data_IF_692600073494
#
_entry.id   IF_692600073494
#
_cell.length_a   1.000
_cell.length_b   1.000
_cell.length_c   1.000
_cell.angle_alpha   90.00
_cell.angle_beta   90.00
_cell.angle_gamma   90.00
#
_symmetry.space_group_name_H-M   'P 1'
#
loop_
_entity.id
_entity.type
_entity.pdbx_description
1 polymer ?
#
# COMPACT_ATOMS: atom_id res chain seq x y z
N UNK A 1 58.36 44.79 5.14
CA UNK A 1 58.46 44.27 4.15
C UNK A 1 57.88 42.88 5.31
N UNK A 2 56.93 42.18 4.69
CA UNK A 2 55.89 40.96 5.46
C UNK A 2 56.35 39.83 4.52
N UNK A 3 57.20 39.13 4.93
CA UNK A 3 57.69 37.52 4.50
C UNK A 3 56.11 36.24 4.19
N UNK A 4 55.73 36.80 3.11
CA UNK A 4 55.06 35.75 2.57
C UNK A 4 55.36 33.87 2.50
N UNK A 5 55.15 33.54 3.79
CA UNK A 5 55.24 32.28 3.40
C UNK A 5 54.37 31.41 2.65
N UNK A 6 55.30 30.73 1.58
CA UNK A 6 54.34 30.33 0.97
C UNK A 6 54.67 28.32 1.11
N UNK A 7 53.38 28.40 1.02
CA UNK A 7 52.86 26.72 1.12
C UNK A 7 53.94 25.57 0.45
N UNK A 8 54.39 24.65 1.02
CA UNK A 8 55.16 23.65 0.94
C UNK A 8 54.09 22.58 -0.24
N UNK A 9 54.66 21.80 -0.94
CA UNK A 9 53.87 21.30 -1.62
C UNK A 9 53.45 19.53 -1.07
N UNK A 10 53.97 19.30 -0.09
CA UNK A 10 54.30 18.37 0.64
C UNK A 10 52.93 18.94 2.23
N UNK A 11 52.89 19.67 2.29
CA UNK A 11 51.75 20.21 3.06
C UNK A 11 50.23 20.15 2.45
N UNK A 12 50.39 20.73 1.29
CA UNK A 12 48.94 20.75 0.38
C UNK A 12 49.18 19.17 -0.16
N UNK A 13 50.08 18.16 -0.22
CA UNK A 13 49.75 16.70 -0.40
C UNK A 13 49.24 16.05 0.57
N UNK A 14 49.30 16.25 2.24
CA UNK A 14 48.72 16.03 3.61
C UNK A 14 47.65 16.13 3.65
N UNK A 15 47.22 17.76 3.21
CA UNK A 15 46.13 18.15 3.38
C UNK A 15 44.79 17.57 2.20
N UNK A 16 45.09 17.29 1.23
CA UNK A 16 44.33 16.69 0.04
C UNK A 16 44.05 15.40 0.68
N UNK A 17 44.93 14.66 1.07
CA UNK A 17 44.80 12.71 1.99
C UNK A 17 43.78 13.41 2.82
N UNK A 18 44.24 13.89 4.02
CA UNK A 18 43.26 14.16 4.91
C UNK A 18 42.05 14.40 4.90
N UNK A 19 41.04 15.69 3.74
CA UNK A 19 40.22 15.52 3.59
C UNK A 19 39.56 14.00 2.47
N UNK A 20 40.41 13.78 1.56
CA UNK A 20 39.86 12.45 0.89
C UNK A 20 39.68 11.39 2.11
N UNK A 21 40.38 10.99 3.09
CA UNK A 21 39.89 10.29 3.85
C UNK A 21 38.81 10.27 4.77
N UNK A 22 38.45 11.54 5.44
CA UNK A 22 37.28 12.61 5.95
C UNK A 22 35.94 12.30 4.87
N UNK A 23 36.22 12.76 3.93
CA UNK A 23 34.84 12.55 3.00
C UNK A 23 34.36 11.15 2.72
N UNK A 24 35.48 10.30 2.52
CA UNK A 24 35.11 8.80 1.94
C UNK A 24 34.23 8.52 3.12
N UNK A 25 34.57 8.88 4.46
CA UNK A 25 33.69 7.88 5.61
C UNK A 25 32.37 8.89 5.71
N UNK A 26 32.06 9.92 5.15
CA UNK A 26 31.05 10.56 5.57
C UNK A 26 29.86 10.37 4.46
N UNK A 27 30.48 10.03 3.44
CA UNK A 27 28.91 9.12 2.44
C UNK A 27 28.49 8.00 2.72
N UNK A 28 29.23 7.26 3.33
CA UNK A 28 28.39 6.02 3.83
C UNK A 28 27.37 5.94 4.80
N UNK A 29 27.57 6.82 6.04
CA UNK A 29 26.28 7.37 6.93
C UNK A 29 25.33 7.91 6.44
N UNK A 30 25.26 9.03 5.32
CA UNK A 30 23.86 9.58 4.61
C UNK A 30 22.99 8.70 4.01
N UNK A 31 23.58 7.88 3.34
CA UNK A 31 22.85 6.82 2.60
C UNK A 31 22.09 5.81 3.59
N UNK A 32 22.14 5.71 4.86
CA UNK A 32 21.70 4.70 5.39
C UNK A 32 20.53 5.85 6.18
N UNK A 33 20.84 7.01 6.72
CA UNK A 33 20.03 8.03 7.04
C UNK A 33 18.56 8.34 6.62
N UNK A 34 18.82 8.23 4.69
CA UNK A 34 17.77 8.44 3.70
C UNK A 34 16.91 7.06 3.89
N UNK A 35 17.43 6.34 3.71
CA UNK A 35 16.70 4.70 3.75
C UNK A 35 16.39 4.64 5.27
N UNK A 36 16.30 5.22 6.04
CA UNK A 36 15.55 4.79 7.40
C UNK A 36 14.41 5.91 7.44
N UNK A 37 14.86 7.02 7.28
CA UNK A 37 13.56 8.29 6.70
C UNK A 37 12.39 7.40 5.83
N UNK A 38 12.97 7.18 4.58
CA UNK A 38 11.89 6.40 3.71
C UNK A 38 10.41 5.37 4.47
N UNK A 39 11.75 4.73 4.67
CA UNK A 39 11.13 3.48 5.71
C UNK A 39 10.16 4.21 6.74
N UNK A 40 10.24 5.02 7.48
CA UNK A 40 9.36 5.74 8.68
C UNK A 40 8.39 6.51 7.97
N UNK A 41 8.59 7.11 7.04
CA UNK A 41 7.53 7.78 5.77
C UNK A 41 6.71 6.96 5.35
N UNK A 42 6.89 5.91 4.80
CA UNK A 42 6.23 4.87 4.45
C UNK A 42 5.26 3.90 5.35
N UNK A 43 6.13 3.76 6.69
CA UNK A 43 5.71 2.82 7.78
C UNK A 43 3.96 4.20 8.05
N UNK A 44 4.40 5.59 8.55
CA UNK A 44 3.03 6.17 8.46
C UNK A 44 2.52 6.81 7.58
N UNK A 45 2.72 6.74 6.44
CA UNK A 45 1.49 6.45 5.97
C UNK A 45 0.94 5.34 5.32
N UNK A 46 1.34 4.51 5.43
CA UNK A 46 0.60 3.08 5.71
C UNK A 46 -0.39 2.94 7.22
N UNK A 47 0.02 3.76 7.58
CA UNK A 47 -0.72 3.52 9.12
C UNK A 47 -1.80 4.97 8.74
N UNK A 48 -1.52 5.90 8.26
CA UNK A 48 -2.82 6.73 8.00
C UNK A 48 -3.44 6.27 6.63
N UNK A 49 -3.65 5.55 5.98
CA UNK A 49 -4.25 4.84 4.85
C UNK A 49 -4.79 4.16 5.64
N UNK A 50 -4.20 2.65 6.69
CA UNK A 50 -5.31 2.01 7.31
C UNK A 50 -6.27 2.45 8.27
N UNK A 51 -6.08 3.68 9.02
CA UNK A 51 -6.85 4.68 9.96
C UNK A 51 -7.68 4.95 8.87
N UNK A 52 -7.50 5.81 8.11
CA UNK A 52 -8.76 6.57 6.66
C UNK A 52 -9.54 5.12 5.93
N UNK A 53 -8.91 3.94 5.82
CA UNK A 53 -10.27 2.73 5.66
C UNK A 53 -11.12 2.55 6.72
N UNK A 54 -10.54 2.29 7.87
CA UNK A 54 -11.57 2.34 8.51
C UNK A 54 -12.24 2.75 8.96
N UNK A 55 -12.24 4.50 9.01
CA UNK A 55 -13.21 5.55 8.91
C UNK A 55 -13.98 5.13 8.32
N UNK A 56 -13.57 4.79 6.49
CA UNK A 56 -14.53 5.30 5.83
C UNK A 56 -15.21 3.52 5.50
N UNK A 57 -14.83 2.35 6.39
CA UNK A 57 -15.69 1.65 6.17
C UNK A 57 -16.36 1.67 7.30
N UNK A 58 -16.59 2.56 8.70
CA UNK A 58 -17.29 2.45 9.87
C UNK A 58 -18.55 3.35 9.49
N UNK A 59 -17.80 4.70 7.90
CA UNK A 59 -19.28 5.90 7.38
C UNK A 59 -19.87 4.83 6.87
N UNK A 60 -19.28 4.17 5.25
CA UNK A 60 -20.09 3.59 4.66
C UNK A 60 -20.71 2.37 4.71
N UNK A 61 -20.43 1.35 5.88
CA UNK A 61 -20.27 -0.36 5.95
C UNK A 61 -19.65 -1.06 5.02
N UNK A 62 -18.81 -0.38 4.05
CA UNK A 62 -17.96 -1.43 3.27
C UNK A 62 -16.76 -0.62 3.07
N UNK A 63 -15.52 -1.20 2.70
CA UNK A 63 -14.78 -0.42 1.76
C UNK A 63 -14.90 -0.13 0.91
N UNK A 64 -13.93 0.81 0.36
CA UNK A 64 -13.93 0.76 -0.96
C UNK A 64 -13.31 0.45 -2.14
N UNK A 65 -13.59 0.70 -3.37
CA UNK A 65 -13.11 0.43 -4.28
C UNK A 65 -11.91 0.13 -4.45
N UNK A 66 -10.49 -0.23 -4.89
CA UNK A 66 -9.55 -0.16 -5.24
C UNK A 66 -9.07 1.05 -6.38
N UNK A 67 -8.27 1.95 -6.55
CA UNK A 67 -8.49 3.00 -7.67
C UNK A 67 -7.51 2.14 -9.00
N UNK A 68 -8.01 2.74 -9.87
CA UNK A 68 -7.63 2.19 -11.32
C UNK A 68 -6.14 2.34 -11.06
N UNK A 69 -5.19 1.37 -12.37
CA UNK A 69 -4.04 1.91 -12.63
C UNK A 69 -3.85 3.40 -13.45
N UNK A 70 -3.11 4.27 -13.09
CA UNK A 70 -2.69 5.53 -13.98
C UNK A 70 -2.65 5.32 -15.07
N UNK A 71 -4.29 5.44 -15.51
CA UNK A 71 -3.96 5.85 -17.22
C UNK A 71 -4.30 7.27 -16.89
N UNK A 72 -3.74 8.02 -18.15
CA UNK A 72 -4.38 9.61 -18.87
C UNK A 72 -5.47 10.02 -18.31
N UNK A 73 -5.63 10.62 -17.45
CA UNK A 73 -6.68 11.86 -16.85
C UNK A 73 -7.13 10.61 -15.66
N UNK A 74 -7.40 9.56 -14.68
CA UNK A 74 -7.76 9.37 -13.99
C UNK A 74 -7.05 9.67 -12.80
N UNK A 75 -7.68 9.87 -12.30
CA UNK A 75 -7.51 10.62 -10.40
C UNK A 75 -7.46 9.11 -9.55
N UNK A 76 -6.77 9.26 -8.18
CA UNK A 76 -6.88 8.07 -7.09
C UNK A 76 -8.51 8.17 -6.57
N UNK A 77 -9.08 7.54 -7.41
CA UNK A 77 -10.92 7.48 -6.64
C UNK A 77 -10.73 6.53 -6.91
N UNK A 78 -12.15 5.76 -5.79
CA UNK A 78 -12.39 4.43 -6.29
C UNK A 78 -13.09 3.90 -7.61
N UNK A 79 -12.49 2.81 -7.92
CA UNK A 79 -13.06 2.58 -9.53
C UNK A 79 -13.54 0.84 -9.55
N UNK A 80 -15.08 1.29 -9.88
CA UNK A 80 -15.88 0.10 -10.31
C UNK A 80 -16.08 -0.14 -11.43
N UNK A 81 -16.43 -1.65 -12.12
CA UNK A 81 -16.10 -2.25 -13.09
C UNK A 81 -17.36 -1.45 -14.20
N UNK A 82 -17.47 -1.93 -15.32
CA UNK A 82 -18.91 -1.60 -16.30
C UNK A 82 -19.99 -2.10 -15.44
N UNK A 83 -21.00 -1.30 -15.31
CA UNK A 83 -21.99 -1.80 -14.51
C UNK A 83 -21.56 -1.72 -12.88
N UNK A 84 -20.61 -1.46 -12.42
CA UNK A 84 -20.68 -1.89 -11.06
C UNK A 84 -20.61 -0.44 -10.25
N UNK A 85 -21.02 -0.71 -8.91
CA UNK A 85 -21.37 0.73 -8.02
C UNK A 85 -20.97 0.46 -6.73
N UNK A 86 -21.25 1.26 -5.85
CA UNK A 86 -21.48 1.42 -4.21
C UNK A 86 -22.71 0.42 -3.98
N UNK A 87 -23.61 0.06 -4.71
CA UNK A 87 -25.06 -0.84 -4.46
C UNK A 87 -24.43 -2.56 -4.70
N UNK A 88 -23.61 -2.88 -5.73
CA UNK A 88 -23.56 -4.29 -5.86
C UNK A 88 -21.96 -4.73 -5.35
N UNK A 89 -21.00 -3.21 -5.22
CA UNK A 89 -19.46 -3.56 -5.23
C UNK A 89 -18.94 -4.58 -5.66
N UNK A 90 -19.45 -4.17 -6.93
CA UNK A 90 -18.50 -4.45 -7.93
C UNK A 90 -16.62 -3.43 -8.73
N UNK A 91 -16.00 -4.11 -8.28
CA UNK A 91 -14.59 -3.06 -8.39
C UNK A 91 -13.98 -3.57 -10.02
N UNK A 92 -13.68 -2.47 -10.52
CA UNK A 92 -12.72 -2.78 -11.52
C UNK A 92 -11.30 -3.96 -11.50
N UNK A 93 -11.16 -3.66 -9.99
CA UNK A 93 -9.96 -4.72 -9.95
C UNK A 93 -9.82 -4.67 -8.63
N UNK A 94 -9.33 -6.14 -8.19
CA UNK A 94 -9.39 -6.34 -6.39
C UNK A 94 -8.68 -6.48 -5.85
N UNK A 95 -7.52 -7.03 -7.18
CA UNK A 95 -5.91 -7.21 -6.19
C UNK A 95 -5.20 -6.68 -6.90
N UNK A 96 -4.90 -5.93 -7.90
CA UNK A 96 -3.99 -5.34 -8.91
C UNK A 96 -4.17 -3.44 -8.60
N UNK A 97 -4.71 -2.89 -7.97
CA UNK A 97 -5.17 -1.42 -7.69
C UNK A 97 -4.52 -0.90 -6.84
N UNK A 98 -4.46 0.15 -6.68
CA UNK A 98 -4.11 1.44 -6.20
C UNK A 98 -5.15 2.29 -4.58
N UNK A 99 -4.27 2.68 -3.66
CA UNK A 99 -4.92 3.29 -2.22
C UNK A 99 -5.75 4.48 -3.20
N UNK A 100 -7.24 4.66 -3.63
CA UNK A 100 -8.06 5.38 -3.79
C UNK A 100 -8.43 6.95 -2.78
N UNK A 101 -7.14 7.72 -2.76
CA UNK A 101 -6.97 8.06 -2.01
C UNK A 101 -7.44 9.58 -1.78
N UNK A 102 -8.21 9.75 -2.77
CA UNK A 102 -8.98 11.07 -2.91
C UNK A 102 -10.48 10.75 -2.83
N UNK A 103 -10.89 9.81 -2.89
CA UNK A 103 -12.96 8.80 -1.81
C UNK A 103 -11.89 9.04 -0.56
N UNK A 104 -10.84 8.48 0.17
CA UNK A 104 -10.23 8.81 1.35
C UNK A 104 -9.92 10.04 1.57
N UNK A 105 -9.49 10.59 1.01
CA UNK A 105 -9.41 12.40 1.51
C UNK A 105 -7.95 11.91 2.07
N UNK A 106 -7.32 11.22 1.26
CA UNK A 106 -5.87 11.19 1.94
C UNK A 106 -5.07 12.74 1.51
N UNK A 107 -3.93 13.08 2.12
CA UNK A 107 -3.27 13.87 1.76
C UNK A 107 -1.48 13.44 2.44
N UNK A 108 -0.54 14.08 2.19
CA UNK A 108 -0.25 14.37 0.49
C UNK A 108 -0.23 13.48 -0.63
N UNK A 109 -0.24 14.29 -1.70
CA UNK A 109 -0.93 13.24 -2.94
C UNK A 109 -0.07 13.80 -3.74
N UNK A 110 0.14 12.62 -4.95
CA UNK A 110 0.76 13.34 -6.32
C UNK A 110 -0.24 13.97 -7.22
N UNK A 111 0.48 14.36 -8.76
CA UNK A 111 -0.50 15.18 -9.64
C UNK A 111 -1.78 14.33 -9.71
N UNK A 112 -1.87 13.43 -9.66
CA UNK A 112 -2.94 12.22 -9.90
C UNK A 112 -4.06 12.09 -8.62
N UNK A 113 -3.30 12.63 -7.84
CA UNK A 113 -4.21 12.10 -6.34
C UNK A 113 -3.67 10.78 -5.63
N UNK A 114 -2.79 9.88 -6.16
CA UNK A 114 -2.21 8.90 -5.95
C UNK A 114 -1.10 9.21 -4.60
N UNK A 115 -1.18 8.69 -3.03
CA UNK A 115 -1.03 8.76 -2.11
C UNK A 115 0.78 7.86 -2.64
N UNK A 116 1.89 8.56 -2.13
CA UNK A 116 3.25 7.76 -2.04
C UNK A 116 3.97 7.49 -1.29
N UNK A 117 4.98 6.41 -1.37
CA UNK A 117 5.63 5.92 -0.36
C UNK A 117 6.64 6.71 -0.22
N UNK A 118 7.94 6.29 0.45
CA UNK A 118 9.44 7.13 0.47
C UNK A 118 10.03 7.24 0.05
N UNK A 119 9.71 6.36 -1.15
CA UNK A 119 10.86 6.18 -2.57
C UNK A 119 9.70 6.94 -4.10
N UNK A 120 8.86 7.27 -3.35
CA UNK A 120 7.81 8.14 -4.82
C UNK A 120 7.49 6.83 -5.52
N UNK A 121 7.03 5.86 -5.05
CA UNK A 121 6.35 4.55 -5.90
C UNK A 121 4.39 5.16 -5.38
N UNK A 122 3.86 4.78 -5.83
CA UNK A 122 2.12 4.83 -5.40
C UNK A 122 1.53 3.53 -4.66
N UNK A 123 1.26 4.06 -3.50
CA UNK A 123 0.78 2.36 -3.04
C UNK A 123 -0.31 1.81 -3.21
N UNK A 124 0.07 0.45 -2.77
CA UNK A 124 -1.34 -0.10 -3.54
C UNK A 124 -1.83 -0.79 -2.48
N UNK A 125 -3.46 -0.82 -2.96
CA UNK A 125 -3.71 -1.80 -2.49
C UNK A 125 -5.09 -2.98 -2.86
N UNK A 126 -4.84 -3.88 -2.71
CA UNK A 126 -6.05 -5.08 -2.52
C UNK A 126 -7.47 -5.37 -1.41
N UNK A 127 -8.19 -5.64 -2.11
CA UNK A 127 -8.87 -5.83 -1.57
C UNK A 127 -9.67 -7.50 -1.73
N UNK A 128 -10.38 -8.58 -0.50
CA UNK A 128 -10.90 -9.64 -1.21
C UNK A 128 -11.90 -9.52 -1.95
N UNK A 129 -11.94 -10.55 -2.76
CA UNK A 129 -13.26 -10.59 -3.52
C UNK A 129 -14.72 -11.27 -3.42
N UNK A 130 -14.98 -11.15 -2.06
CA UNK A 130 -15.78 -12.37 -1.99
C UNK A 130 -17.41 -11.80 -2.03
N UNK A 131 -17.96 -12.48 -3.00
CA UNK A 131 -19.67 -12.70 -3.24
C UNK A 131 -20.45 -13.21 -2.19
N UNK A 132 -21.21 -12.37 -2.47
CA UNK A 132 -22.73 -13.84 -2.26
C UNK A 132 -23.61 -14.56 -2.67
N UNK A 133 -23.69 -15.25 -3.58
CA UNK A 133 -23.34 -16.09 -4.51
C UNK A 133 -24.75 -16.36 -5.03
N UNK A 134 -26.17 -15.55 -4.53
CA UNK A 134 -26.85 -15.37 -5.08
C UNK A 134 -27.17 -14.28 -6.10
N UNK A 135 -26.56 -13.08 -6.04
CA UNK A 135 -26.23 -11.78 -7.00
C UNK A 135 -24.96 -11.25 -7.35
N UNK A 136 -24.41 -12.45 -7.20
CA UNK A 136 -22.68 -11.28 -7.58
C UNK A 136 -21.99 -10.20 -7.02
N UNK A 137 -23.11 -9.98 -5.62
CA UNK A 137 -22.51 -8.54 -5.22
C UNK A 137 -21.40 -8.66 -4.24
N UNK A 138 -20.25 -7.81 -3.96
CA UNK A 138 -19.12 -8.13 -3.47
C UNK A 138 -19.53 -7.42 -1.86
N UNK A 139 -19.58 -8.65 -1.20
CA UNK A 139 -19.60 -7.90 0.62
C UNK A 139 -18.52 -7.26 1.07
N UNK A 140 -17.38 -6.99 0.94
CA UNK A 140 -16.94 -6.21 1.51
C UNK A 140 -16.90 -4.62 0.67
N UNK A 141 -17.21 -4.56 0.07
CA UNK A 141 -17.19 -3.68 -1.22
C UNK A 141 -18.19 -2.58 -1.88
N UNK A 142 -19.67 -3.66 -1.34
CA UNK A 142 -21.04 -2.81 -1.48
C UNK A 142 -21.68 -2.52 0.16
N UNK A 143 -22.35 -1.23 -0.37
CA UNK A 143 -23.38 -0.42 0.76
C UNK A 143 -23.78 -1.12 2.15
N UNK A 144 -23.64 -1.21 2.84
CA UNK A 144 -23.82 -1.93 3.97
C UNK A 144 -23.76 -3.29 3.89
N UNK A 145 -22.71 -3.94 2.90
CA UNK A 145 -22.11 -5.63 3.01
C UNK A 145 -21.45 -6.06 4.69
N UNK A 146 -20.66 -5.13 4.84
CA UNK A 146 -20.36 -5.22 5.94
C UNK A 146 -21.46 -6.18 6.94
N UNK A 147 -22.24 -5.27 7.39
CA UNK A 147 -23.75 -5.33 8.36
C UNK A 147 -23.91 -6.31 7.92
N UNK A 148 -24.28 -7.01 6.38
CA UNK A 148 -25.08 -8.08 6.05
C UNK A 148 -23.98 -9.20 6.16
N UNK A 149 -23.03 -9.10 5.56
CA UNK A 149 -22.25 -10.03 6.34
C UNK A 149 -22.39 -10.29 7.56
N UNK A 150 -22.19 -9.67 8.54
CA UNK A 150 -22.07 -10.01 10.30
C UNK A 150 -23.64 -10.72 10.37
N UNK A 151 -24.62 -10.32 9.59
CA UNK A 151 -25.78 -10.96 10.32
C UNK A 151 -26.45 -12.22 10.56
N UNK A 152 -27.09 -12.45 11.43
CA UNK A 152 -27.20 -14.08 11.32
C UNK A 152 -28.77 -14.61 10.66
N UNK A 153 -29.32 -13.61 10.40
CA UNK A 153 -30.56 -13.74 9.82
C UNK A 153 -30.46 -14.16 8.45
N UNK A 154 -29.20 -13.59 7.25
CA UNK A 154 -29.15 -14.01 6.18
C UNK A 154 -28.56 -15.29 5.77
N UNK A 155 -29.28 -16.62 5.00
CA UNK A 155 -28.83 -17.93 5.22
C UNK A 155 -29.12 -17.91 3.90
N UNK A 156 -27.97 -18.83 2.83
CA UNK A 156 -27.15 -19.62 3.51
C UNK A 156 -25.88 -19.18 4.13
N UNK A 157 -25.14 -18.09 3.54
CA UNK A 157 -24.14 -17.20 2.78
C UNK A 157 -24.06 -16.30 3.55
N UNK A 158 -23.34 -16.14 5.16
CA UNK A 158 -23.27 -14.92 5.76
C UNK A 158 -23.19 -15.46 7.01
N UNK A 159 -22.66 -14.47 7.91
CA UNK A 159 -21.93 -14.35 9.32
C UNK A 159 -20.77 -14.60 9.52
N UNK A 160 -20.12 -14.10 10.73
CA UNK A 160 -18.32 -14.43 11.01
C UNK A 160 -18.17 -15.75 10.73
N UNK A 161 -18.71 -16.68 11.00
CA UNK A 161 -18.49 -18.43 10.64
C UNK A 161 -18.45 -18.31 9.19
N UNK A 162 -19.09 -18.14 8.55
CA UNK A 162 -19.16 -18.91 6.80
C UNK A 162 -17.66 -17.69 6.15
N UNK A 163 -17.75 -16.53 6.68
CA UNK A 163 -16.65 -15.50 6.02
C UNK A 163 -15.09 -16.23 6.62
N UNK A 164 -15.12 -16.39 7.64
CA UNK A 164 -13.89 -17.52 8.02
C UNK A 164 -13.61 -18.46 7.39
N UNK A 165 -14.54 -19.19 6.89
CA UNK A 165 -14.60 -20.38 6.16
C UNK A 165 -14.03 -19.92 4.45
N UNK A 166 -14.22 -18.80 4.27
CA UNK A 166 -14.10 -18.16 2.56
C UNK A 166 -12.11 -18.26 2.59
N UNK A 167 -12.07 -18.58 1.36
CA UNK A 167 -10.42 -18.16 1.01
C UNK A 167 -10.60 -16.57 0.48
N UNK A 168 -9.98 -15.76 1.58
CA UNK A 168 -9.85 -14.23 1.33
C UNK A 168 -8.09 -14.15 1.12
N UNK A 169 -7.55 -12.74 1.00
CA UNK A 169 -6.46 -12.38 0.69
C UNK A 169 -5.09 -13.73 1.19
N UNK A 170 -4.30 -13.51 0.47
CA UNK A 170 -3.31 -14.15 1.63
C UNK A 170 -1.98 -13.42 0.68
N UNK A 171 -1.19 -12.88 1.49
CA UNK A 171 0.00 -12.37 1.13
C UNK A 171 1.52 -13.64 1.40
N UNK A 172 2.03 -13.48 0.53
CA UNK A 172 3.10 -14.52 0.25
C UNK A 172 4.24 -14.05 0.40
N UNK A 173 5.44 -14.67 1.20
CA UNK A 173 6.85 -13.53 1.64
C UNK A 173 7.68 -14.11 -0.10
N UNK A 174 7.37 -14.89 -0.68
CA UNK A 174 8.15 -14.54 -2.49
C UNK A 174 6.75 -15.11 -3.52
N UNK A 175 7.31 -14.07 -4.96
CA UNK A 175 6.15 -14.53 -6.10
C UNK A 175 6.41 -15.77 -6.72
N UNK A 176 6.87 -16.65 -6.03
CA UNK A 176 7.94 -17.93 -6.89
C UNK A 176 6.42 -18.69 -5.89
N UNK A 177 6.10 -19.16 -6.66
CA UNK A 177 5.50 -20.98 -6.53
C UNK A 177 3.66 -20.49 -6.50
N UNK A 178 3.46 -19.52 -6.55
CA UNK A 178 2.18 -19.33 -6.66
C UNK A 178 1.26 -20.19 -7.46
N UNK A 179 0.90 -20.98 -6.92
CA UNK A 179 -0.50 -22.15 -7.61
C UNK A 179 -1.46 -21.32 -7.15
N UNK A 180 -2.63 -21.43 -8.62
CA UNK A 180 -4.31 -21.11 -8.32
C UNK A 180 -4.58 -19.85 -6.78
N UNK A 181 -3.60 -18.98 -7.12
CA UNK A 181 -3.79 -18.01 -6.20
C UNK A 181 -3.48 -17.89 -4.92
N UNK A 182 -2.98 -18.81 -4.47
CA UNK A 182 -2.23 -19.73 -2.64
C UNK A 182 -0.74 -19.76 -2.68
N UNK A 183 -0.15 -19.01 -1.82
CA UNK A 183 1.05 -19.34 -1.24
C UNK A 183 1.48 -21.16 -1.52
N UNK A 184 2.87 -21.06 -2.20
CA UNK A 184 3.26 -22.55 -2.59
C UNK A 184 3.82 -23.47 -0.95
N UNK A 185 3.63 -22.73 -0.13
CA UNK A 185 3.46 -23.29 1.15
C UNK A 185 3.26 -22.87 2.43
N UNK A 186 3.30 -23.33 3.41
CA UNK A 186 2.41 -22.67 4.77
C UNK A 186 3.29 -21.30 5.24
N UNK A 187 4.92 -22.08 5.09
CA UNK A 187 6.08 -21.43 5.27
C UNK A 187 6.55 -20.13 4.70
N UNK A 188 5.79 -20.58 3.05
CA UNK A 188 6.20 -18.98 2.21
C UNK A 188 4.38 -17.49 3.03
N UNK A 189 4.00 -18.35 3.38
CA UNK A 189 2.38 -17.41 3.81
C UNK A 189 3.00 -16.78 5.35
N UNK A 190 2.69 -15.45 4.91
CA UNK A 190 2.84 -14.42 5.94
C UNK A 190 1.76 -14.29 6.44
N UNK A 191 0.52 -14.03 5.66
CA UNK A 191 -1.08 -14.42 6.74
C UNK A 191 -2.11 -14.90 5.64
N UNK A 192 -3.09 -15.01 6.08
CA UNK A 192 -4.18 -15.96 5.08
C UNK A 192 -5.44 -15.21 5.83
N UNK A 193 -6.39 -14.65 5.07
CA UNK A 193 -7.88 -14.54 5.68
C UNK A 193 -7.83 -12.91 5.63
N UNK A 194 -6.81 -12.19 4.92
CA UNK A 194 -7.18 -10.71 4.95
C UNK A 194 -7.97 -10.09 4.03
N UNK A 195 -8.81 -9.06 4.79
CA UNK A 195 -9.95 -8.88 4.19
C UNK A 195 -9.27 -7.61 3.00
N UNK A 196 -8.30 -7.02 3.40
CA UNK A 196 -7.70 -5.62 3.02
C UNK A 196 -6.16 -6.00 3.10
N UNK A 197 -5.60 -5.26 2.07
CA UNK A 197 -3.78 -5.68 1.80
C UNK A 197 -3.42 -4.15 1.55
N UNK A 198 -2.61 -3.39 2.30
CA UNK A 198 -1.96 -2.11 1.31
C UNK A 198 -1.08 -2.60 1.71
N UNK A 199 0.07 -2.01 0.66
CA UNK A 199 1.76 -2.64 0.20
C UNK A 199 2.18 -1.92 -0.20
N UNK A 200 3.37 -0.77 0.24
CA UNK A 200 4.66 -0.21 -0.89
C UNK A 200 5.48 -1.28 -1.64
N UNK A 201 5.62 -1.38 -2.66
CA UNK A 201 6.93 -2.26 -4.12
C UNK A 201 7.75 -1.15 -4.57
#
# INVERSE_FOLDING_TARGET
QTYQKAFTLVEMAVVLVIIGLVLSGLLVSLSAQVERKNFNETEATLDNIKEALLGYAMANGRFPCPAATPATGITAVEAFAAGGSATNGNCAGFFNGYVPSVTLGLSPTDTKGYVLDGWNNPIRYAIANLSDDANATRIFTKSSGMKTANSTTCSPNCGMTWIASQTLLSVCSTGTGIVSGACSGVTTRLTQGAVIVVYST
#
